data_IF_648545140358
#
_entry.id   IF_648545140358
#
_cell.length_a   1.000
_cell.length_b   1.000
_cell.length_c   1.000
_cell.angle_alpha   90.00
_cell.angle_beta   90.00
_cell.angle_gamma   90.00
#
_symmetry.space_group_name_H-M   'P 1'
#
loop_
_entity.id
_entity.type
_entity.pdbx_description
1 polymer ?
#
# COMPACT_ATOMS: atom_id res chain seq x y z
N UNK A 1 -32.40 15.44 23.53
CA UNK A 1 -31.95 14.26 22.25
C UNK A 1 -31.89 14.19 20.81
N UNK A 2 -30.78 14.76 20.59
CA UNK A 2 -30.18 15.33 19.01
C UNK A 2 -30.63 13.80 18.06
N UNK A 3 -31.27 14.15 17.49
CA UNK A 3 -31.53 13.45 16.01
C UNK A 3 -30.05 13.30 15.30
N UNK A 4 -29.76 12.07 15.32
CA UNK A 4 -28.35 11.84 14.25
C UNK A 4 -29.01 12.07 12.50
N UNK A 5 -28.36 13.28 12.62
CA UNK A 5 -28.47 13.75 10.83
C UNK A 5 -27.75 12.86 9.91
N UNK A 6 -27.39 11.90 10.37
CA UNK A 6 -26.28 10.72 9.45
C UNK A 6 -27.13 10.19 8.37
N UNK A 7 -27.46 10.09 7.23
CA UNK A 7 -27.78 9.36 6.50
C UNK A 7 -27.70 7.91 7.11
N UNK A 8 -28.85 7.14 7.00
CA UNK A 8 -29.31 5.59 7.34
C UNK A 8 -28.24 5.12 6.22
N UNK A 9 -27.30 4.49 7.10
CA UNK A 9 -26.40 3.52 6.00
C UNK A 9 -24.69 3.67 6.13
N UNK A 10 -24.55 5.24 5.97
CA UNK A 10 -23.14 5.28 6.39
C UNK A 10 -22.46 5.04 7.62
N UNK A 11 -21.13 4.42 7.48
CA UNK A 11 -20.52 4.18 8.65
C UNK A 11 -19.90 5.53 9.26
N UNK A 12 -20.32 5.30 10.98
CA UNK A 12 -19.97 6.63 11.72
C UNK A 12 -18.59 6.78 11.72
N UNK A 13 -17.69 7.16 10.96
CA UNK A 13 -16.32 7.52 11.07
C UNK A 13 -15.95 8.83 11.83
N UNK A 14 -14.97 8.63 12.67
CA UNK A 14 -14.60 9.78 13.39
C UNK A 14 -13.64 10.62 12.74
N UNK A 15 -14.22 12.03 13.14
CA UNK A 15 -13.73 12.99 12.28
C UNK A 15 -11.98 13.38 12.58
N UNK A 16 -11.13 13.63 11.56
CA UNK A 16 -9.83 13.21 11.58
C UNK A 16 -8.98 14.77 12.34
N UNK A 17 -9.86 15.53 12.40
CA UNK A 17 -9.31 16.49 13.59
C UNK A 17 -9.77 15.94 14.95
N UNK A 18 -10.71 15.45 15.08
CA UNK A 18 -10.47 14.50 16.82
C UNK A 18 -9.98 13.27 16.60
N UNK A 19 -9.64 12.98 15.92
CA UNK A 19 -8.65 11.60 15.79
C UNK A 19 -7.00 11.85 15.89
N UNK A 20 -6.71 13.16 15.59
CA UNK A 20 -5.82 13.79 15.87
C UNK A 20 -5.09 14.20 17.14
N UNK A 21 -6.18 14.70 18.05
CA UNK A 21 -6.08 15.50 18.84
C UNK A 21 -5.98 14.32 19.90
N UNK A 22 -6.58 12.96 19.57
CA UNK A 22 -6.79 11.81 20.46
C UNK A 22 -5.14 11.36 20.54
N UNK A 23 -4.51 11.35 19.17
CA UNK A 23 -3.10 10.85 19.18
C UNK A 23 -2.29 11.77 20.00
N UNK A 24 -2.55 13.33 19.87
CA UNK A 24 -1.25 13.93 20.51
C UNK A 24 -1.72 13.53 21.74
N UNK A 25 -2.96 13.34 22.91
CA UNK A 25 -3.00 12.86 24.22
C UNK A 25 -1.97 11.98 24.65
N UNK A 26 -2.46 10.56 23.31
CA UNK A 26 -2.14 9.33 23.60
C UNK A 26 0.09 9.59 22.98
N UNK A 27 0.43 10.29 22.38
CA UNK A 27 1.37 10.67 22.46
C UNK A 27 2.35 11.40 24.02
N UNK A 28 1.17 12.36 24.38
CA UNK A 28 1.80 12.94 25.96
C UNK A 28 1.98 11.83 26.93
N UNK A 29 1.17 11.02 27.01
CA UNK A 29 1.18 9.72 27.63
C UNK A 29 2.24 9.44 27.61
N UNK A 30 2.20 8.64 26.28
CA UNK A 30 3.57 8.07 26.69
C UNK A 30 4.86 8.61 26.60
N UNK A 31 5.32 9.81 26.25
CA UNK A 31 6.53 10.71 26.36
C UNK A 31 6.13 10.58 28.40
N UNK A 32 5.18 10.88 29.15
CA UNK A 32 5.38 10.63 30.56
C UNK A 32 5.63 9.17 31.33
N UNK A 33 4.91 8.23 30.08
CA UNK A 33 5.53 6.61 30.62
C UNK A 33 6.84 6.20 30.19
N UNK A 34 7.14 6.91 29.04
CA UNK A 34 8.56 6.42 28.43
C UNK A 34 8.45 5.11 27.25
N UNK A 35 6.85 4.94 27.29
CA UNK A 35 6.55 3.63 26.33
C UNK A 35 5.59 4.18 25.04
N UNK A 36 6.67 4.73 23.79
CA UNK A 36 5.74 4.94 22.65
C UNK A 36 4.86 4.22 22.20
N UNK A 37 3.29 4.41 22.71
CA UNK A 37 2.15 3.52 22.31
C UNK A 37 1.66 3.32 21.00
N UNK A 38 2.21 4.25 19.96
CA UNK A 38 1.47 4.46 18.62
C UNK A 38 2.62 3.08 17.79
N UNK A 39 3.46 2.46 18.31
CA UNK A 39 4.44 1.23 17.50
C UNK A 39 5.04 0.31 18.20
N UNK A 40 4.73 0.46 19.66
CA UNK A 40 5.52 -0.39 20.46
C UNK A 40 4.67 -1.93 20.05
N UNK A 41 2.90 -1.83 20.04
CA UNK A 41 2.85 -3.09 19.57
C UNK A 41 3.18 -4.02 18.18
N UNK A 42 3.69 -3.18 17.30
CA UNK A 42 3.97 -3.53 15.99
C UNK A 42 5.62 -4.63 16.19
N UNK A 43 5.18 -5.40 15.11
CA UNK A 43 6.83 -6.88 15.49
C UNK A 43 7.62 -5.46 15.34
N UNK A 44 9.19 -5.45 15.45
CA UNK A 44 10.38 -5.49 15.56
C UNK A 44 10.56 -4.91 14.28
N UNK A 45 10.01 -6.09 13.16
CA UNK A 45 10.83 -5.76 12.07
C UNK A 45 10.00 -5.08 11.33
N UNK A 46 8.59 -5.20 11.52
CA UNK A 46 7.46 -3.96 11.03
C UNK A 46 8.31 -3.16 10.74
N UNK A 47 8.22 -3.07 12.66
CA UNK A 47 8.03 -1.30 12.91
C UNK A 47 9.61 -0.96 12.68
N UNK A 48 10.75 -1.61 11.79
CA UNK A 48 12.06 -0.86 11.16
C UNK A 48 11.58 -0.70 10.53
N UNK A 49 11.01 -1.17 9.57
CA UNK A 49 10.26 -0.95 8.02
C UNK A 49 9.46 -0.10 7.48
N UNK A 50 8.66 0.37 8.75
CA UNK A 50 7.85 1.85 8.71
C UNK A 50 8.66 2.81 8.80
N UNK A 51 9.40 2.83 10.21
CA UNK A 51 10.77 3.92 10.27
C UNK A 51 11.78 4.27 8.92
N UNK A 52 11.92 3.19 8.17
CA UNK A 52 12.82 3.85 6.84
C UNK A 52 11.45 4.67 6.01
N UNK A 53 10.85 4.48 6.16
CA UNK A 53 9.73 5.21 4.74
C UNK A 53 9.50 6.91 5.82
N UNK A 54 9.36 7.11 7.05
CA UNK A 54 9.17 8.20 7.65
C UNK A 54 10.78 8.92 7.72
N UNK A 55 12.20 8.54 7.74
CA UNK A 55 13.32 8.66 7.89
C UNK A 55 13.28 9.70 6.65
N UNK A 56 12.36 9.52 5.80
CA UNK A 56 12.72 10.76 4.50
C UNK A 56 12.38 11.71 4.62
N UNK A 57 11.51 11.89 5.79
CA UNK A 57 11.19 13.46 6.01
C UNK A 57 9.72 13.54 5.35
N UNK A 58 9.00 12.56 5.08
CA UNK A 58 7.74 12.31 4.93
C UNK A 58 6.76 11.52 5.74
N UNK A 59 5.26 12.23 5.83
CA UNK A 59 4.40 11.06 6.23
C UNK A 59 4.46 9.99 5.36
N UNK A 60 4.63 8.03 6.02
CA UNK A 60 3.98 6.88 5.25
C UNK A 60 3.28 7.17 4.55
N UNK A 61 3.62 6.80 3.24
CA UNK A 61 2.80 6.57 2.33
C UNK A 61 1.98 5.39 2.27
N UNK A 62 0.44 5.17 1.85
CA UNK A 62 -0.80 4.41 1.91
C UNK A 62 -0.05 2.74 1.25
N UNK A 63 0.72 2.85 0.36
CA UNK A 63 1.50 2.23 -0.57
C UNK A 63 2.48 0.82 0.25
N UNK A 64 3.50 1.88 1.08
CA UNK A 64 4.04 1.32 1.81
C UNK A 64 4.11 0.59 3.12
N UNK A 65 3.34 1.17 3.63
CA UNK A 65 2.62 0.56 5.13
C UNK A 65 1.72 -0.85 4.09
N UNK A 66 1.34 -1.08 3.55
CA UNK A 66 0.46 -2.15 2.61
C UNK A 66 0.96 -2.94 2.58
N UNK A 67 2.22 -2.89 1.78
CA UNK A 67 3.96 -3.42 0.79
C UNK A 67 4.45 -4.36 2.30
N UNK A 68 4.37 -3.28 3.25
CA UNK A 68 5.13 -3.16 4.33
C UNK A 68 4.66 -4.73 5.15
N UNK A 69 3.16 -4.68 5.50
CA UNK A 69 2.29 -5.72 6.25
C UNK A 69 2.10 -7.13 5.01
N UNK A 70 2.11 -7.12 3.85
CA UNK A 70 2.41 -8.24 3.13
C UNK A 70 3.11 -8.95 2.75
N UNK A 71 4.88 -8.11 3.10
CA UNK A 71 5.97 -8.90 3.27
C UNK A 71 6.48 -9.10 4.73
N UNK A 72 5.82 -8.76 5.38
CA UNK A 72 6.04 -9.50 6.69
C UNK A 72 4.87 -10.29 7.18
N UNK A 73 3.59 -10.88 6.72
CA UNK A 73 2.99 -11.42 6.57
C UNK A 73 2.20 -10.98 7.97
N UNK A 74 2.12 -9.78 8.24
CA UNK A 74 1.50 -9.08 9.07
C UNK A 74 -0.16 -8.09 9.13
N UNK A 75 -0.54 -8.67 10.23
CA UNK A 75 -2.13 -8.10 9.66
C UNK A 75 -2.24 -6.79 10.61
N UNK A 76 -2.73 -5.60 10.43
CA UNK A 76 -2.77 -4.87 11.02
C UNK A 76 -4.17 -3.94 9.80
N UNK A 77 -4.23 -2.81 11.44
CA UNK A 77 -5.55 -1.39 10.76
C UNK A 77 -4.50 -0.20 10.89
N UNK A 78 -4.70 0.24 9.43
CA UNK A 78 -4.13 1.46 8.88
C UNK A 78 -5.05 2.78 9.15
N UNK A 79 -4.98 3.14 10.01
CA UNK A 79 -5.96 4.96 10.11
C UNK A 79 -5.42 5.46 9.05
N UNK A 80 -6.37 5.65 8.11
CA UNK A 80 -6.08 6.84 7.28
C UNK A 80 -7.07 8.05 7.07
N UNK A 81 -6.68 9.08 6.93
CA UNK A 81 -7.27 9.99 6.47
C UNK A 81 -8.35 10.12 5.01
N UNK A 82 -9.38 9.93 5.34
CA UNK A 82 -10.45 9.93 4.40
C UNK A 82 -10.95 11.09 4.23
N UNK A 83 -10.72 12.41 3.42
CA UNK A 83 -11.02 13.93 3.51
C UNK A 83 -11.09 14.24 5.23
N UNK A 84 -12.67 14.47 5.64
CA UNK A 84 -12.66 14.50 7.08
C UNK A 84 -12.67 14.14 7.86
N UNK A 85 -13.15 12.44 7.78
CA UNK A 85 -13.10 11.41 8.62
C UNK A 85 -11.72 10.55 8.72
N UNK A 86 -11.76 9.61 9.46
CA UNK A 86 -10.63 8.35 9.76
C UNK A 86 -11.62 7.60 9.02
N UNK A 87 -10.13 7.00 8.04
CA UNK A 87 -11.21 5.08 7.64
C UNK A 87 -9.81 4.13 7.91
N UNK A 88 -10.53 3.46 9.13
CA UNK A 88 -9.71 2.08 9.40
C UNK A 88 -9.92 0.99 8.53
N UNK A 89 -8.67 0.74 7.62
CA UNK A 89 -8.50 -0.15 6.83
C UNK A 89 -7.89 -1.28 7.61
N UNK A 90 -8.25 -2.70 7.92
CA UNK A 90 -7.15 -3.56 8.13
C UNK A 90 -7.01 -4.43 7.22
N UNK A 91 -5.81 -5.24 7.05
CA UNK A 91 -5.04 -5.71 6.07
C UNK A 91 -4.44 -7.20 6.75
N UNK A 92 -5.43 -8.06 5.80
CA UNK A 92 -5.31 -9.57 6.34
C UNK A 92 -4.32 -10.20 5.56
N UNK A 93 -2.70 -10.31 5.19
CA UNK A 93 -2.37 -10.45 4.24
C UNK A 93 -2.04 -12.07 3.53
N UNK A 94 -2.12 -12.23 4.63
CA UNK A 94 -1.85 -14.28 4.45
C UNK A 94 -3.40 -14.92 3.54
N UNK A 95 -4.58 -14.28 4.17
CA UNK A 95 -5.34 -14.49 3.70
C UNK A 95 -6.01 -13.73 2.21
N UNK A 96 -4.95 -12.70 1.76
CA UNK A 96 -5.38 -12.04 0.49
C UNK A 96 -6.31 -11.06 1.09
N UNK A 97 -6.75 -10.62 2.50
CA UNK A 97 -8.01 -10.01 2.41
C UNK A 97 -7.90 -8.77 2.74
N UNK A 98 -8.62 -7.92 2.58
CA UNK A 98 -8.95 -6.57 3.36
C UNK A 98 -10.20 -6.32 3.60
N UNK A 99 -10.58 -5.54 4.76
CA UNK A 99 -11.66 -5.11 5.43
C UNK A 99 -11.77 -3.73 5.76
N UNK A 100 -12.78 -3.08 4.83
CA UNK A 100 -12.50 -1.26 5.07
C UNK A 100 -14.41 -1.14 5.29
N UNK A 101 -14.52 -0.32 6.13
CA UNK A 101 -16.07 0.14 6.42
C UNK A 101 -16.65 0.75 5.88
N UNK A 102 -15.80 1.20 4.91
CA UNK A 102 -16.37 1.61 3.31
C UNK A 102 -16.17 0.64 2.02
N UNK A 103 -18.02 0.78 1.17
CA UNK A 103 -17.53 0.34 0.40
C UNK A 103 -16.53 0.60 -0.94
N UNK A 104 -16.01 -0.61 -1.38
CA UNK A 104 -14.62 -0.06 -2.34
C UNK A 104 -15.03 0.40 -3.78
N UNK A 105 -15.85 0.68 -4.31
CA UNK A 105 -16.33 1.71 -4.71
C UNK A 105 -15.95 2.68 -4.60
N UNK A 106 -16.64 3.13 -3.09
CA UNK A 106 -16.60 4.64 -2.45
C UNK A 106 -14.54 4.84 -2.12
N UNK A 107 -13.87 3.74 -1.57
CA UNK A 107 -12.97 3.93 -1.39
C UNK A 107 -11.97 4.34 -2.30
N UNK A 108 -12.38 3.54 -3.73
CA UNK A 108 -11.43 4.05 -5.12
C UNK A 108 -11.78 5.01 -5.69
N UNK A 109 -13.24 5.59 -5.37
CA UNK A 109 -14.10 6.94 -6.22
C UNK A 109 -13.49 8.10 -5.75
N UNK A 110 -12.08 8.41 -4.16
CA UNK A 110 -11.60 9.26 -4.11
C UNK A 110 -9.97 9.28 -4.20
N UNK A 111 -9.56 10.23 -4.45
CA UNK A 111 -7.85 10.32 -5.04
C UNK A 111 -7.33 9.56 -3.93
N UNK A 112 -7.02 8.40 -4.50
CA UNK A 112 -6.23 7.56 -3.91
C UNK A 112 -4.80 8.11 -3.35
N UNK A 113 -4.25 8.99 -4.09
CA UNK A 113 -3.17 10.12 -3.79
C UNK A 113 -3.37 10.85 -2.68
N UNK A 114 -4.30 11.22 -2.12
CA UNK A 114 -4.79 12.32 -1.38
C UNK A 114 -4.75 11.47 0.03
N UNK A 115 -4.96 10.23 0.36
CA UNK A 115 -5.03 8.86 1.41
C UNK A 115 -3.52 9.46 1.91
N UNK A 116 -4.09 9.74 3.82
CA UNK A 116 -2.73 9.80 4.14
C UNK A 116 -2.51 8.86 5.46
N UNK A 117 -1.66 8.43 5.75
CA UNK A 117 -1.81 7.32 7.00
C UNK A 117 -1.70 8.28 8.49
N UNK A 118 -2.31 8.30 8.76
CA UNK A 118 -2.55 8.36 10.78
C UNK A 118 -1.69 7.64 11.48
N UNK A 119 -2.19 6.28 11.38
CA UNK A 119 -1.49 5.66 12.73
C UNK A 119 -1.42 4.68 11.98
N UNK A 120 -1.10 3.28 12.37
CA UNK A 120 -0.65 2.24 12.38
C UNK A 120 -0.63 1.11 13.59
N UNK A 121 -1.52 0.11 13.76
CA UNK A 121 -1.50 -0.69 14.76
C UNK A 121 -1.73 -2.04 14.48
N UNK A 122 -1.39 -2.92 15.60
CA UNK A 122 -2.21 -4.53 15.11
C UNK A 122 -3.76 -5.00 14.96
N UNK A 123 -3.90 -5.44 13.83
CA UNK A 123 -4.96 -5.61 13.83
C UNK A 123 -5.71 -6.20 14.82
N UNK A 124 -6.83 -6.03 15.61
CA UNK A 124 -8.16 -6.39 16.32
C UNK A 124 -8.93 -7.45 15.60
N UNK A 125 -9.43 -6.95 14.46
CA UNK A 125 -10.28 -7.70 13.67
C UNK A 125 -9.33 -9.19 13.27
N UNK A 126 -10.29 -10.10 13.21
CA UNK A 126 -10.18 -11.17 12.46
C UNK A 126 -10.60 -11.78 11.28
N UNK A 127 -9.68 -12.23 10.54
CA UNK A 127 -10.00 -12.65 8.96
C UNK A 127 -11.54 -13.41 9.26
N UNK A 128 -12.37 -13.51 8.06
CA UNK A 128 -13.24 -14.46 7.90
C UNK A 128 -13.00 -16.25 8.01
N UNK A 129 -13.70 -16.75 8.60
CA UNK A 129 -12.96 -18.37 9.49
C UNK A 129 -12.49 -18.24 10.34
N UNK A 130 -11.75 -17.39 11.28
CA UNK A 130 -10.99 -17.38 12.60
C UNK A 130 -12.21 -18.09 13.44
N UNK A 131 -11.50 -18.52 14.15
CA UNK A 131 -12.17 -19.25 15.78
C UNK A 131 -12.85 -18.30 16.41
N UNK A 132 -12.12 -16.55 16.40
CA UNK A 132 -13.02 -15.95 17.43
C UNK A 132 -13.67 -15.09 16.54
N UNK A 133 -14.74 -15.82 16.15
CA UNK A 133 -15.80 -14.83 15.30
C UNK A 133 -16.63 -13.96 15.87
N UNK A 134 -16.46 -13.69 16.63
CA UNK A 134 -16.79 -12.59 17.31
C UNK A 134 -15.83 -10.69 17.46
N UNK A 135 -14.87 -11.54 17.00
CA UNK A 135 -13.44 -10.33 16.49
C UNK A 135 -13.43 -9.99 14.67
N UNK A 136 -14.20 -11.23 13.92
CA UNK A 136 -14.81 -11.30 12.58
C UNK A 136 -15.65 -9.81 12.38
N UNK A 137 -14.97 -8.77 11.60
CA UNK A 137 -16.13 -7.73 11.07
C UNK A 137 -17.26 -8.44 10.22
N UNK A 138 -18.29 -7.41 9.47
CA UNK A 138 -18.94 -7.86 8.51
C UNK A 138 -18.60 -8.96 7.54
N UNK A 139 -18.84 -9.44 7.15
CA UNK A 139 -18.43 -10.13 5.48
C UNK A 139 -18.54 -9.60 4.58
N UNK A 140 -19.34 -8.81 4.32
CA UNK A 140 -19.64 -7.68 2.99
C UNK A 140 -18.69 -6.53 3.14
N UNK A 141 -18.03 -6.20 4.02
CA UNK A 141 -16.74 -5.20 4.30
C UNK A 141 -15.41 -5.81 4.11
N UNK A 142 -15.32 -7.09 3.76
CA UNK A 142 -14.18 -7.56 3.04
C UNK A 142 -14.17 -8.01 2.09
N UNK A 143 -13.25 -7.43 1.23
CA UNK A 143 -12.94 -7.75 -0.18
C UNK A 143 -11.39 -7.80 -0.59
N UNK A 144 -11.08 -8.46 -1.48
CA UNK A 144 -9.82 -8.75 -2.22
C UNK A 144 -8.91 -8.08 -2.16
N UNK A 145 -7.40 -8.16 -1.54
CA UNK A 145 -6.52 -7.67 -1.25
C UNK A 145 -6.20 -7.41 -2.81
N UNK A 146 -5.70 -7.96 -3.48
CA UNK A 146 -5.07 -7.93 -4.46
C UNK A 146 -5.68 -6.52 -5.59
N UNK A 147 -6.68 -6.16 -5.99
CA UNK A 147 -7.54 -5.08 -6.72
C UNK A 147 -6.82 -3.86 -5.50
N UNK A 148 -7.11 -4.00 -4.28
CA UNK A 148 -6.62 -2.31 -3.56
C UNK A 148 -5.30 -2.22 -3.91
N UNK A 149 -4.31 -3.47 -3.35
CA UNK A 149 -2.74 -3.24 -3.92
C UNK A 149 -2.20 -2.58 -5.62
N UNK A 150 -3.55 -2.98 -6.40
CA UNK A 150 -3.31 -2.22 -7.98
C UNK A 150 -3.70 -0.89 -7.87
N UNK A 151 -4.31 -0.42 -7.06
CA UNK A 151 -5.29 0.51 -7.23
C UNK A 151 -4.47 1.53 -6.91
N UNK A 152 -4.19 0.84 -5.55
CA UNK A 152 -3.07 1.80 -4.96
C UNK A 152 -1.27 2.53 -5.23
N UNK A 153 -1.04 1.24 -5.98
CA UNK A 153 0.10 1.43 -6.95
C UNK A 153 -0.35 2.49 -8.26
N UNK A 154 -1.19 2.33 -8.79
CA UNK A 154 -1.22 2.98 -9.88
C UNK A 154 -1.96 4.32 -10.09
N UNK A 155 -2.68 4.76 -8.61
CA UNK A 155 -3.36 5.62 -8.43
C UNK A 155 -2.91 6.52 -7.14
N UNK A 156 -2.43 5.49 -6.38
CA UNK A 156 -1.96 5.75 -4.98
C UNK A 156 -0.51 7.50 -4.99
N UNK A 157 -0.14 7.45 -3.81
CA UNK A 157 0.51 8.91 -3.88
C UNK A 157 1.96 8.99 -4.56
N UNK A 158 2.60 7.63 -4.32
CA UNK A 158 3.84 7.06 -4.61
C UNK A 158 4.44 7.08 -5.78
N UNK A 159 5.53 7.58 -6.12
CA UNK A 159 6.12 7.80 -7.90
C UNK A 159 7.17 7.43 -7.73
N UNK A 160 7.99 6.56 -6.52
CA UNK A 160 9.14 6.07 -6.47
C UNK A 160 9.03 4.59 -6.23
N UNK A 161 9.75 3.47 -6.99
CA UNK A 161 10.21 2.55 -7.10
C UNK A 161 10.35 1.96 -5.37
N UNK A 162 9.56 0.85 -5.11
CA UNK A 162 9.37 0.23 -3.74
C UNK A 162 10.93 -0.31 -3.47
N UNK A 163 11.60 0.11 -2.16
CA UNK A 163 12.46 0.00 -1.65
C UNK A 163 13.39 -1.39 -2.45
N UNK A 164 12.70 -2.68 -2.64
CA UNK A 164 12.83 -3.99 -2.51
C UNK A 164 13.46 -3.63 -4.24
N UNK A 165 12.89 -3.13 -5.10
CA UNK A 165 12.89 -2.92 -6.42
C UNK A 165 13.24 -2.02 -6.93
N UNK A 166 13.91 -0.97 -5.96
CA UNK A 166 14.45 -0.15 -6.28
C UNK A 166 16.12 -0.23 -6.84
N UNK A 167 16.58 0.65 -7.26
CA UNK A 167 17.64 0.66 -7.71
C UNK A 167 18.47 0.34 -9.01
N UNK A 168 19.49 0.03 -9.28
CA UNK A 168 19.93 -0.71 -10.93
C UNK A 168 19.46 -2.09 -10.96
N UNK A 169 18.43 -2.01 -12.29
CA UNK A 169 17.86 -3.76 -12.44
C UNK A 169 17.33 -3.69 -13.65
N UNK A 170 17.20 -4.48 -14.46
CA UNK A 170 16.09 -5.35 -15.19
C UNK A 170 15.19 -5.91 -14.89
N UNK A 171 13.94 -5.91 -15.02
CA UNK A 171 12.45 -6.45 -14.79
C UNK A 171 11.92 -7.34 -16.09
N UNK A 172 10.86 -8.13 -15.17
CA UNK A 172 10.66 -9.11 -16.21
C UNK A 172 9.39 -9.57 -15.40
N UNK A 173 7.72 -9.86 -16.45
CA UNK A 173 7.25 -10.47 -15.50
C UNK A 173 6.99 -11.92 -15.51
N UNK A 174 6.73 -12.64 -13.94
CA UNK A 174 7.02 -13.90 -13.52
C UNK A 174 5.97 -14.68 -14.61
N UNK A 175 6.11 -15.90 -14.93
CA UNK A 175 5.40 -16.81 -15.74
C UNK A 175 3.93 -16.94 -14.61
N UNK A 176 2.66 -17.16 -15.40
CA UNK A 176 1.01 -17.57 -13.64
C UNK A 176 0.91 -16.12 -13.24
N UNK A 177 1.59 -15.09 -14.10
CA UNK A 177 0.65 -13.88 -13.30
C UNK A 177 -0.40 -13.30 -13.71
N UNK A 178 -2.06 -13.70 -13.06
CA UNK A 178 -2.80 -13.64 -13.02
C UNK A 178 -3.51 -11.90 -12.63
N UNK A 179 -3.95 -11.42 -13.78
CA UNK A 179 -4.92 -9.72 -14.22
C UNK A 179 -6.21 -10.19 -14.17
N UNK A 180 -6.73 -11.14 -14.51
CA UNK A 180 -8.01 -11.46 -14.89
C UNK A 180 -9.14 -10.09 -13.60
N UNK A 181 -9.03 -10.43 -12.56
CA UNK A 181 -9.53 -9.71 -11.02
C UNK A 181 -8.78 -8.18 -11.12
N UNK A 182 -7.74 -7.65 -11.90
CA UNK A 182 -7.47 -6.23 -11.76
C UNK A 182 -8.20 -5.34 -12.60
N UNK A 183 -8.08 -4.28 -12.67
CA UNK A 183 -9.02 -3.25 -13.79
C UNK A 183 -7.26 -2.48 -14.39
N UNK A 184 -7.03 -3.35 -15.35
CA UNK A 184 -5.82 -3.34 -16.23
C UNK A 184 -6.15 -2.87 -17.48
N UNK A 185 -5.35 -1.50 -17.63
CA UNK A 185 -5.80 -1.21 -18.61
C UNK A 185 -4.83 -1.22 -20.24
N UNK A 186 -5.35 -1.17 -21.13
CA UNK A 186 -4.90 -1.94 -22.81
C UNK A 186 -3.62 -1.27 -22.62
N UNK A 187 -3.08 0.03 -22.35
CA UNK A 187 -1.55 0.06 -22.37
C UNK A 187 -0.46 -0.33 -21.32
N UNK A 188 -0.95 -0.63 -20.07
CA UNK A 188 -0.68 -1.62 -18.97
C UNK A 188 -0.52 -2.86 -19.67
N UNK A 189 -1.35 -3.30 -20.07
CA UNK A 189 -1.75 -4.54 -20.67
C UNK A 189 -0.62 -5.17 -21.82
N UNK A 190 -0.76 -4.34 -22.51
CA UNK A 190 0.75 -4.22 -23.36
C UNK A 190 2.22 -4.14 -23.22
N UNK A 191 2.41 -3.18 -21.90
CA UNK A 191 4.09 -3.30 -21.50
C UNK A 191 4.10 -4.62 -20.46
N UNK A 192 3.06 -5.17 -19.82
CA UNK A 192 2.95 -6.49 -18.92
C UNK A 192 3.29 -7.53 -20.13
N UNK A 193 2.76 -7.63 -21.09
CA UNK A 193 2.96 -8.38 -22.63
C UNK A 193 4.26 -8.65 -22.85
N UNK A 194 4.94 -7.24 -23.40
CA UNK A 194 6.21 -7.06 -23.43
C UNK A 194 6.98 -8.09 -22.58
N UNK A 195 6.99 -7.04 -20.92
CA UNK A 195 7.95 -7.87 -19.83
C UNK A 195 7.70 -9.42 -19.91
N UNK A 196 6.50 -9.76 -20.40
CA UNK A 196 6.64 -11.30 -20.10
C UNK A 196 7.59 -11.83 -21.43
N UNK A 197 8.00 -11.37 -22.49
CA UNK A 197 8.94 -12.09 -23.05
C UNK A 197 10.42 -11.39 -22.87
N UNK A 198 10.49 -9.70 -22.51
CA UNK A 198 11.71 -9.31 -22.24
C UNK A 198 12.39 -8.72 -21.09
N UNK A 199 13.52 -8.66 -20.32
CA UNK A 199 13.89 -8.39 -19.45
C UNK A 199 14.11 -6.77 -19.75
N UNK A 200 13.66 -5.32 -19.11
CA UNK A 200 13.91 -4.59 -19.57
C UNK A 200 14.29 -3.31 -18.00
N UNK A 201 14.91 -2.77 -18.81
CA UNK A 201 15.13 -1.67 -17.01
C UNK A 201 14.39 -0.83 -17.50
N UNK A 202 13.92 0.26 -16.29
CA UNK A 202 12.94 1.09 -16.33
C UNK A 202 13.21 2.17 -17.25
N UNK A 203 14.11 3.01 -17.59
CA UNK A 203 14.54 3.99 -18.56
C UNK A 203 13.55 3.44 -19.69
N UNK A 204 13.88 1.95 -20.35
CA UNK A 204 13.69 2.00 -21.33
C UNK A 204 11.79 1.63 -21.16
N UNK A 205 11.16 0.93 -20.23
CA UNK A 205 10.24 0.91 -19.82
C UNK A 205 9.48 2.35 -20.17
N UNK A 206 9.94 3.20 -19.60
CA UNK A 206 9.43 4.28 -19.44
C UNK A 206 8.63 5.01 -20.98
N UNK A 207 10.06 4.79 -21.71
CA UNK A 207 10.29 5.26 -23.54
C UNK A 207 8.70 4.35 -24.29
N UNK A 208 7.88 3.58 -23.63
CA UNK A 208 7.11 2.87 -24.35
C UNK A 208 5.82 3.76 -24.55
N UNK A 209 4.80 3.24 -25.32
CA UNK A 209 3.86 3.98 -26.13
C UNK A 209 2.89 3.91 -24.92
N UNK A 210 2.77 4.68 -24.67
CA UNK A 210 1.22 5.11 -23.28
C UNK A 210 1.82 5.26 -21.81
N UNK A 211 3.13 4.57 -21.76
CA UNK A 211 4.02 4.86 -20.62
C UNK A 211 4.71 6.16 -20.61
N UNK A 212 5.18 6.61 -19.40
CA UNK A 212 6.01 7.71 -19.12
C UNK A 212 6.91 6.99 -17.63
N UNK A 213 7.98 7.68 -16.95
CA UNK A 213 8.67 7.21 -15.88
C UNK A 213 7.99 6.83 -14.85
N UNK A 214 6.62 7.95 -14.40
CA UNK A 214 5.77 7.97 -13.36
C UNK A 214 5.16 6.55 -13.35
N UNK A 215 4.55 6.48 -14.47
CA UNK A 215 3.59 4.91 -15.04
C UNK A 215 4.50 3.83 -14.98
N UNK A 216 5.29 4.03 -15.32
CA UNK A 216 6.45 2.99 -15.38
C UNK A 216 6.43 2.17 -14.19
N UNK A 217 7.20 3.22 -13.25
CA UNK A 217 7.25 3.28 -11.62
C UNK A 217 5.81 2.25 -10.84
N UNK A 218 5.20 3.21 -11.66
CA UNK A 218 3.44 2.41 -10.65
C UNK A 218 3.16 1.16 -11.14
N UNK A 219 3.25 0.37 -12.43
CA UNK A 219 3.56 -0.25 -12.86
C UNK A 219 4.46 -1.29 -12.02
N UNK A 220 5.47 -0.85 -12.25
CA UNK A 220 6.53 -2.03 -11.96
C UNK A 220 6.19 -2.50 -10.33
N UNK A 221 5.65 -1.37 -9.04
CA UNK A 221 5.42 -1.31 -8.11
C UNK A 221 4.39 -2.21 -8.10
N UNK A 222 3.00 -2.49 -8.73
CA UNK A 222 2.14 -2.98 -8.81
C UNK A 222 2.25 -4.39 -9.52
N UNK A 223 2.91 -4.66 -10.21
CA UNK A 223 3.66 -6.08 -11.23
C UNK A 223 4.14 -6.52 -9.29
N UNK A 224 5.16 -5.94 -8.65
CA UNK A 224 5.52 -6.29 -7.57
C UNK A 224 5.16 -6.93 -6.61
N UNK A 225 3.88 -6.41 -6.42
CA UNK A 225 2.64 -6.30 -5.43
C UNK A 225 1.88 -7.96 -5.29
N UNK A 226 1.87 -7.66 -6.83
CA UNK A 226 0.91 -9.20 -7.15
C UNK A 226 2.03 -10.49 -7.38
N UNK A 227 3.10 -10.60 -6.64
CA UNK A 227 4.28 -11.20 -6.56
C UNK A 227 4.81 -11.62 -8.35
N UNK A 228 4.23 -10.86 -9.12
CA UNK A 228 4.05 -10.95 -10.81
C UNK A 228 5.47 -10.48 -11.50
N UNK A 229 6.80 -10.12 -10.40
CA UNK A 229 7.44 -9.06 -11.00
C UNK A 229 9.17 -9.97 -10.72
N UNK A 230 9.76 -10.02 -11.76
CA UNK A 230 11.22 -10.91 -11.54
C UNK A 230 12.34 -9.63 -11.47
N UNK A 231 13.19 -9.44 -10.80
CA UNK A 231 13.66 -8.59 -10.25
C UNK A 231 15.48 -9.01 -10.40
N UNK A 232 15.81 -8.75 -11.70
CA UNK A 232 17.88 -8.88 -11.75
C UNK A 232 18.09 -7.71 -12.32
N UNK A 233 19.09 -8.34 -11.10
CA UNK A 233 20.41 -6.90 -10.90
C UNK A 233 21.65 -7.00 -11.38
N UNK A 234 21.95 -8.44 -11.46
CA UNK A 234 23.40 -9.49 -12.50
C UNK A 234 23.56 -8.89 -14.24
N UNK A 235 22.31 -9.11 -14.59
CA UNK A 235 22.03 -8.65 -15.88
C UNK A 235 22.50 -7.40 -16.54
N UNK A 236 23.55 -7.82 -17.69
CA UNK A 236 24.83 -6.87 -18.13
C UNK A 236 23.65 -4.86 -18.62
N UNK A 237 22.26 -5.44 -18.75
CA UNK A 237 21.06 -4.41 -18.55
C UNK A 237 21.17 -3.36 -17.67
N UNK A 238 21.37 -4.22 -16.49
CA UNK A 238 21.52 -3.66 -14.65
C UNK A 238 22.42 -2.67 -14.15
N UNK A 239 23.75 -4.11 -14.92
CA UNK A 239 25.19 -3.48 -14.81
C UNK A 239 25.17 -2.39 -15.61
N UNK A 240 25.31 -1.76 -16.47
CA UNK A 240 25.23 -0.69 -17.55
C UNK A 240 24.65 0.70 -16.83
N UNK A 241 23.26 0.41 -16.36
CA UNK A 241 22.72 1.49 -15.86
C UNK A 241 23.73 2.21 -14.41
N UNK A 242 24.23 1.10 -13.79
CA UNK A 242 25.04 1.22 -12.84
C UNK A 242 26.23 2.46 -12.84
N UNK A 243 26.95 2.16 -13.92
CA UNK A 243 27.82 2.86 -14.71
C UNK A 243 27.48 3.82 -14.88
N UNK A 244 26.35 4.07 -15.69
CA UNK A 244 26.21 5.47 -16.42
C UNK A 244 25.47 6.40 -15.20
N UNK A 245 24.67 5.71 -14.00
CA UNK A 245 25.03 6.55 -13.01
C UNK A 245 25.97 7.52 -12.41
N UNK A 246 26.93 6.27 -12.10
CA UNK A 246 28.28 7.02 -11.41
C UNK A 246 29.04 8.17 -12.15
N UNK A 247 28.85 8.34 -13.53
CA UNK A 247 29.66 9.30 -14.63
C UNK A 247 28.35 10.30 -14.17
N UNK A 248 27.23 10.48 -13.70
CA UNK A 248 26.50 11.38 -13.99
C UNK A 248 26.30 12.39 -12.72
N UNK A 249 27.17 12.27 -11.60
CA UNK A 249 27.02 13.05 -10.17
C UNK A 249 28.57 13.84 -10.31
#
# INVERSE_FOLDING_TARGET
MFETTIPFGEPELMRASAYRLYLKELEAEAAQSGVSSRISSLSPSLRADLYRFEAGGGTSEVLEVVAACVRHGKRVTIHLQFGERVLPLTVFPQERLVHSPVPTDQLYGDPLAKLRVMHVEPALLRPPGDVERALVGELRLHSPLAPLLWELAMRGGRDELLPEIAGPAVYRVAPGLELETLAVRDDELAAVDRLRVTSTNLREIADWPGLNRTRAIRLLNALYLQAGLIVSRSHPGAVSEHWFSALGR
#
